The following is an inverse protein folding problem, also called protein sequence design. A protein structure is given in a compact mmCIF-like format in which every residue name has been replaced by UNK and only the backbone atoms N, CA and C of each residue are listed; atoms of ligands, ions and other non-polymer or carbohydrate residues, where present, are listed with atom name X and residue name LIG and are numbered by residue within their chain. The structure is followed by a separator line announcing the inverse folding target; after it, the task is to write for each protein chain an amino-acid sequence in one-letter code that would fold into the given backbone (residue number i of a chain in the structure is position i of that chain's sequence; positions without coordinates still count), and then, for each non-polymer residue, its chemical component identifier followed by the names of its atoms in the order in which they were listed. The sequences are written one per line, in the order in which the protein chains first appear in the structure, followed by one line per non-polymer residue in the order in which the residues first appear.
data_IF_520294369503
#
_entry.id   IF_520294369503
#
_cell.length_a   1.000
_cell.length_b   1.000
_cell.length_c   1.000
_cell.angle_alpha   90.00
_cell.angle_beta   90.00
_cell.angle_gamma   90.00
#
_symmetry.space_group_name_H-M   'P 1'
#
loop_
_entity.id
_entity.type
_entity.pdbx_description
1 polymer ?
#
# COMPACT_ATOMS: atom_id res chain seq x y z
N UNK A 1 3.58 -1.78 3.97
CA UNK A 1 2.60 -2.60 3.81
C UNK A 1 3.38 -4.29 3.66
N UNK A 2 4.62 -4.60 2.41
CA UNK A 2 5.13 -5.70 2.50
C UNK A 2 5.83 -6.23 3.77
N UNK A 3 6.81 -5.72 5.27
CA UNK A 3 6.89 -6.05 5.84
C UNK A 3 5.55 -6.43 6.90
N UNK A 4 4.73 -5.79 7.18
CA UNK A 4 3.19 -6.10 7.39
C UNK A 4 2.77 -7.54 6.90
N UNK A 5 2.49 -7.69 5.38
CA UNK A 5 2.46 -9.46 5.14
C UNK A 5 3.32 -10.29 5.95
N UNK A 6 4.57 -10.06 6.13
CA UNK A 6 5.80 -10.91 6.12
C UNK A 6 5.76 -11.37 7.34
N UNK A 7 5.03 -10.27 8.59
CA UNK A 7 5.22 -10.38 9.94
C UNK A 7 3.71 -11.63 9.88
N UNK A 8 2.65 -11.41 9.16
CA UNK A 8 1.49 -11.75 9.24
C UNK A 8 1.46 -13.47 8.74
N UNK A 9 2.63 -13.69 7.94
CA UNK A 9 3.67 -14.84 7.32
C UNK A 9 4.05 -15.48 8.20
N UNK A 10 4.52 -15.21 9.09
CA UNK A 10 5.23 -15.59 10.83
C UNK A 10 4.56 -16.10 11.26
N UNK A 11 3.08 -15.46 11.60
CA UNK A 11 2.39 -15.74 12.66
C UNK A 11 1.64 -17.75 11.73
N UNK A 12 1.71 -17.86 10.58
CA UNK A 12 1.27 -19.46 9.88
C UNK A 12 2.96 -19.81 9.83
N UNK A 13 3.73 -19.46 10.36
CA UNK A 13 4.70 -20.36 10.50
C UNK A 13 5.59 -20.36 8.84
N UNK A 14 5.31 -19.30 8.09
CA UNK A 14 6.14 -18.81 6.85
C UNK A 14 7.35 -18.01 7.70
N UNK A 15 8.32 -18.31 7.34
CA UNK A 15 9.34 -17.48 7.82
C UNK A 15 10.47 -17.14 6.37
N UNK A 16 10.07 -15.94 6.21
CA UNK A 16 11.21 -15.73 5.28
C UNK A 16 12.58 -15.12 5.55
N UNK A 17 13.86 -15.19 5.35
CA UNK A 17 14.99 -15.34 5.68
C UNK A 17 15.09 -13.88 5.27
N UNK A 18 15.86 -13.03 5.81
CA UNK A 18 16.16 -12.11 5.39
C UNK A 18 15.06 -10.56 4.19
N UNK A 19 14.01 -10.85 5.00
CA UNK A 19 12.79 -10.78 4.19
C UNK A 19 13.03 -9.01 3.16
N UNK A 20 13.88 -8.35 3.82
CA UNK A 20 14.45 -7.12 2.70
C UNK A 20 15.12 -7.50 1.52
N UNK A 21 15.76 -8.03 2.09
CA UNK A 21 16.63 -8.88 0.39
C UNK A 21 16.36 -9.91 0.03
N UNK A 22 15.27 -10.64 0.51
CA UNK A 22 14.24 -11.60 -0.47
C UNK A 22 13.44 -10.54 -1.01
N UNK A 23 12.23 -9.77 -0.73
CA UNK A 23 11.56 -8.67 -1.36
C UNK A 23 12.70 -8.10 -2.53
N UNK A 24 13.51 -7.67 -1.98
CA UNK A 24 14.24 -6.90 -2.91
C UNK A 24 14.83 -7.95 -4.50
N UNK A 25 15.17 -8.67 -3.85
CA UNK A 25 15.57 -9.50 -5.16
C UNK A 25 14.46 -10.17 -6.08
N UNK A 26 13.27 -10.48 -5.79
CA UNK A 26 12.18 -11.20 -5.93
C UNK A 26 11.49 -9.88 -6.88
N UNK A 27 11.06 -8.43 -6.35
CA UNK A 27 10.62 -7.54 -6.47
C UNK A 27 11.72 -6.66 -8.12
N UNK A 28 12.55 -6.57 -7.85
CA UNK A 28 13.67 -5.73 -8.68
C UNK A 28 13.28 -5.89 -10.00
N UNK A 29 13.31 -6.84 -10.29
CA UNK A 29 13.35 -7.38 -11.90
C UNK A 29 11.82 -6.75 -12.57
N UNK A 30 10.57 -7.43 -12.06
CA UNK A 30 9.65 -7.16 -12.52
C UNK A 30 8.93 -5.23 -12.04
N UNK A 31 9.56 -4.92 -10.81
CA UNK A 31 10.01 -3.32 -10.64
C UNK A 31 10.21 -2.81 -11.97
N UNK A 32 11.47 -3.15 -12.43
CA UNK A 32 11.97 -2.25 -13.30
C UNK A 32 11.21 -2.62 -14.68
N UNK A 33 10.73 -4.26 -15.28
CA UNK A 33 10.41 -3.97 -16.32
C UNK A 33 8.75 -2.87 -15.96
N UNK A 34 8.27 -3.02 -14.97
CA UNK A 34 6.75 -2.23 -14.97
C UNK A 34 7.02 -0.63 -15.25
N UNK A 35 8.43 -0.33 -14.43
CA UNK A 35 8.96 0.81 -14.37
C UNK A 35 9.08 1.51 -15.95
N UNK A 36 9.41 0.44 -16.71
CA UNK A 36 9.82 1.01 -18.11
C UNK A 36 9.18 0.94 -18.88
N UNK A 37 7.87 0.20 -19.20
CA UNK A 37 6.71 -0.32 -19.91
C UNK A 37 5.56 0.64 -19.72
N UNK A 38 5.21 0.62 -18.19
CA UNK A 38 3.74 1.39 -17.73
C UNK A 38 3.70 2.53 -18.75
N UNK A 39 5.02 3.46 -18.58
CA UNK A 39 4.87 4.47 -19.29
C UNK A 39 4.71 4.57 -20.69
N UNK A 40 4.98 3.82 -21.47
CA UNK A 40 4.96 3.16 -22.69
C UNK A 40 3.57 2.78 -23.06
N UNK A 41 2.93 2.16 -21.90
CA UNK A 41 1.64 1.49 -22.60
C UNK A 41 0.59 2.44 -21.74
N UNK A 42 0.79 3.26 -21.17
CA UNK A 42 -0.23 4.57 -21.04
C UNK A 42 0.46 5.56 -22.30
N UNK A 43 1.20 6.03 -22.37
CA UNK A 43 1.39 7.12 -23.55
C UNK A 43 0.49 6.42 -24.62
N UNK A 44 0.61 5.24 -24.67
CA UNK A 44 0.38 4.45 -26.24
C UNK A 44 -1.71 4.56 -26.21
N UNK A 45 -2.14 4.30 -24.51
CA UNK A 45 -3.08 3.78 -24.66
C UNK A 45 -4.44 4.97 -24.54
N UNK A 46 -3.53 5.83 -23.47
CA UNK A 46 -4.10 7.54 -22.89
C UNK A 46 -3.37 8.20 -23.37
N UNK A 47 -2.65 8.50 -24.43
CA UNK A 47 -1.65 9.66 -25.13
C UNK A 47 -2.40 11.17 -24.52
N UNK A 48 -1.59 11.50 -23.67
CA UNK A 48 -2.13 13.16 -23.16
C UNK A 48 -1.93 13.67 -24.15
N UNK A 49 -3.19 14.60 -24.03
CA UNK A 49 -3.87 15.51 -24.72
C UNK A 49 -2.74 16.63 -25.58
N UNK A 50 -1.93 16.99 -24.77
CA UNK A 50 -0.77 18.21 -24.74
C UNK A 50 0.65 17.23 -24.71
N UNK A 51 1.42 16.94 -25.63
CA UNK A 51 2.33 16.39 -25.72
C UNK A 51 3.54 17.35 -25.89
N UNK A 52 3.18 18.75 -26.11
CA UNK A 52 4.38 19.81 -26.09
C UNK A 52 3.95 20.82 -25.48
N UNK A 53 4.41 21.54 -24.61
CA UNK A 53 4.57 22.56 -23.87
C UNK A 53 5.62 23.47 -24.00
N UNK A 54 5.99 23.93 -24.95
CA UNK A 54 7.34 24.48 -24.88
C UNK A 54 7.55 26.39 -23.96
N UNK A 55 6.38 26.37 -24.23
CA UNK A 55 6.24 27.50 -22.93
C UNK A 55 6.34 26.89 -21.38
N UNK A 56 5.79 26.11 -21.19
CA UNK A 56 6.40 25.73 -19.80
C UNK A 56 7.53 25.67 -18.98
N UNK A 57 8.61 25.87 -19.47
CA UNK A 57 9.73 26.35 -18.91
C UNK A 57 9.75 27.90 -18.25
N UNK A 58 9.14 28.60 -19.34
CA UNK A 58 9.02 30.49 -19.37
C UNK A 58 8.22 30.93 -18.54
N UNK A 59 7.26 29.55 -18.51
CA UNK A 59 6.12 29.84 -17.43
C UNK A 59 6.38 29.80 -16.31
N UNK A 60 6.83 28.65 -16.00
CA UNK A 60 7.35 27.99 -14.68
C UNK A 60 8.25 29.42 -14.07
N UNK A 61 9.36 29.54 -14.56
CA UNK A 61 9.95 31.03 -14.63
C UNK A 61 9.68 31.97 -13.67
N UNK A 62 8.50 32.51 -14.86
CA UNK A 62 8.15 33.87 -14.75
C UNK A 62 6.76 33.49 -13.11
N UNK A 63 6.39 32.44 -13.30
CA UNK A 63 5.55 31.99 -12.03
C UNK A 63 6.77 32.37 -10.52
N UNK A 64 7.63 31.63 -10.44
CA UNK A 64 8.55 31.43 -10.11
C UNK A 64 8.95 32.83 -9.52
N UNK A 65 9.29 33.75 -10.27
CA UNK A 65 9.58 35.26 -10.17
C UNK A 65 8.49 36.00 -9.28
N UNK A 66 7.46 35.03 -9.83
CA UNK A 66 6.46 36.16 -8.95
C UNK A 66 5.68 35.33 -7.63
N UNK A 67 6.39 34.41 -7.31
CA UNK A 67 5.67 33.92 -5.63
C UNK A 67 6.79 34.35 -5.11
N UNK A 68 8.33 35.07 -5.60
CA UNK A 68 8.90 36.30 -4.71
C UNK A 68 10.03 35.13 -3.92
N UNK A 69 10.45 35.75 -2.96
CA UNK A 69 11.71 34.79 -2.12
C UNK A 69 10.90 33.62 -0.99
N UNK A 70 11.68 33.19 -0.83
CA UNK A 70 11.00 31.68 0.41
C UNK A 70 10.70 32.75 1.67
N UNK A 71 9.70 32.41 2.29
CA UNK A 71 8.89 33.39 2.91
C UNK A 71 9.94 32.08 4.49
N UNK A 72 9.47 33.13 5.81
CA UNK A 72 9.70 31.81 7.04
C UNK A 72 8.91 30.54 7.44
N UNK A 73 7.63 31.09 6.69
CA UNK A 73 6.61 29.64 7.66
C UNK A 73 6.94 28.67 6.49
N UNK A 74 7.54 28.82 5.31
CA UNK A 74 7.88 27.88 3.98
C UNK A 74 9.09 26.91 4.52
N UNK A 75 10.37 27.59 4.52
CA UNK A 75 11.78 26.95 5.05
C UNK A 75 10.74 26.12 6.46
N UNK A 76 10.24 26.83 7.28
CA UNK A 76 9.76 25.95 8.64
C UNK A 76 8.87 24.57 8.09
N UNK A 77 8.11 24.36 7.30
CA UNK A 77 7.42 23.80 6.49
C UNK A 77 8.55 22.55 5.73
N UNK A 78 9.41 23.05 4.99
CA UNK A 78 10.67 22.10 4.60
C UNK A 78 11.48 21.61 5.57
N UNK A 79 12.07 22.21 6.51
CA UNK A 79 12.91 22.05 7.67
C UNK A 79 11.67 20.56 8.52
N UNK A 80 10.52 20.53 9.18
CA UNK A 80 9.91 19.90 9.33
C UNK A 80 9.29 18.63 8.39
N UNK A 81 9.57 18.89 6.88
CA UNK A 81 9.38 17.84 6.53
C UNK A 81 10.59 16.55 6.38
N UNK A 82 11.34 17.49 6.24
CA UNK A 82 12.82 16.85 6.30
C UNK A 82 13.25 15.86 7.29
N UNK A 83 12.37 16.88 8.86
CA UNK A 83 12.67 16.25 10.05
C UNK A 83 12.04 15.09 10.35
N UNK A 84 10.95 14.84 9.84
CA UNK A 84 9.81 13.79 9.94
C UNK A 84 10.51 12.24 8.94
N UNK A 85 11.08 13.36 7.51
CA UNK A 85 11.64 11.89 6.87
C UNK A 85 12.73 11.41 7.65
N UNK A 86 13.66 12.28 8.28
CA UNK A 86 14.77 11.72 8.78
C UNK A 86 14.48 10.66 10.22
N UNK A 87 13.41 11.21 10.77
CA UNK A 87 12.94 9.98 11.83
C UNK A 87 12.14 9.08 11.21
N UNK A 88 11.68 8.95 10.69
CA UNK A 88 11.48 8.13 9.90
C UNK A 88 12.26 6.79 9.56
N UNK A 89 13.42 7.40 8.98
CA UNK A 89 14.64 6.40 8.24
C UNK A 89 15.44 6.03 9.73
N UNK A 90 15.66 7.02 10.90
CA UNK A 90 15.89 6.18 11.66
C UNK A 90 15.17 5.17 12.84
N UNK A 91 14.15 4.70 12.12
CA UNK A 91 13.04 3.59 12.31
C UNK A 91 11.76 4.44 13.64
N UNK A 92 11.38 5.52 13.48
CA UNK A 92 10.72 5.87 14.22
C UNK A 92 9.02 5.37 14.06
N UNK A 93 8.31 4.92 14.55
CA UNK A 93 6.82 4.28 13.92
C UNK A 93 6.62 5.83 12.82
N UNK A 94 6.19 5.88 11.69
CA UNK A 94 5.54 6.77 10.73
C UNK A 94 4.69 7.56 11.09
N UNK A 95 2.98 7.29 12.07
CA UNK A 95 2.42 8.06 12.35
C UNK A 95 3.00 8.65 13.57
N UNK A 96 4.10 8.49 14.83
CA UNK A 96 4.54 9.09 15.33
C UNK A 96 5.21 10.56 15.10
N UNK A 97 6.14 9.73 14.00
CA UNK A 97 6.86 10.83 13.19
C UNK A 97 5.90 12.11 12.43
N UNK A 98 5.44 11.58 12.16
CA UNK A 98 3.91 12.71 11.44
C UNK A 98 3.46 13.54 12.40
N UNK A 99 3.29 12.90 13.58
CA UNK A 99 2.61 13.99 14.66
C UNK A 99 3.38 14.78 14.97
N UNK A 100 4.78 14.32 15.53
CA UNK A 100 5.91 15.55 15.79
C UNK A 100 5.91 16.68 15.01
N UNK A 101 5.73 16.08 13.86
CA UNK A 101 5.99 17.05 12.53
C UNK A 101 4.73 17.97 12.31
N UNK A 102 3.44 17.64 12.57
CA UNK A 102 2.31 18.21 12.68
C UNK A 102 2.27 19.25 14.22
N UNK A 103 2.98 18.44 15.37
CA UNK A 103 3.05 19.42 16.55
C UNK A 103 4.04 20.70 16.08
N UNK A 104 5.18 20.80 15.62
CA UNK A 104 5.91 21.47 15.77
C UNK A 104 5.18 22.74 14.53
N UNK A 105 4.57 22.14 13.20
CA UNK A 105 4.01 23.20 12.75
C UNK A 105 2.97 23.96 13.37
N UNK A 106 2.10 23.30 13.90
CA UNK A 106 1.16 23.96 14.58
C UNK A 106 1.61 25.01 16.08
N UNK A 107 2.86 25.11 16.53
CA UNK A 107 3.46 25.36 18.01
C UNK A 107 4.13 26.78 17.08
N UNK A 108 4.91 26.41 15.66
CA UNK A 108 5.37 27.68 14.99
C UNK A 108 4.24 28.43 14.09
N UNK A 109 2.90 28.19 14.61
CA UNK A 109 2.26 28.59 13.54
C UNK A 109 2.36 28.71 12.03
N UNK A 110 2.56 28.25 11.77
CA UNK A 110 2.51 27.56 10.54
C UNK A 110 1.24 26.80 9.98
N UNK A 111 0.97 25.92 10.85
CA UNK A 111 -0.21 25.93 10.63
C UNK A 111 -1.35 26.14 12.10
N UNK A 112 -2.46 26.26 11.35
CA UNK A 112 -3.62 26.31 12.46
C UNK A 112 -4.72 25.33 12.67
N UNK A 113 -5.14 25.22 13.92
CA UNK A 113 -6.18 24.23 14.37
C UNK A 113 -7.24 24.11 13.86
N UNK A 114 -7.47 25.02 13.13
CA UNK A 114 -9.18 25.14 12.71
C UNK A 114 -8.23 24.55 10.85
N UNK A 115 -7.44 24.96 10.48
CA UNK A 115 -7.20 24.04 9.19
C UNK A 115 -6.92 22.54 9.33
N UNK A 116 -6.78 22.30 10.30
CA UNK A 116 -6.70 20.67 10.54
C UNK A 116 -7.89 20.07 10.92
N UNK A 117 -9.05 20.87 11.63
CA UNK A 117 -10.04 20.65 11.83
C UNK A 117 -11.15 20.96 10.30
N UNK A 118 -10.62 21.43 9.97
CA UNK A 118 -11.32 21.77 8.54
C UNK A 118 -10.95 20.88 7.46
N UNK A 119 -9.55 20.28 7.63
CA UNK A 119 -9.29 19.30 6.86
C UNK A 119 -10.26 17.21 6.77
N UNK A 120 -11.36 17.89 6.15
CA UNK A 120 -12.43 17.01 5.85
C UNK A 120 -11.71 15.25 5.46
N UNK A 121 -11.04 15.54 4.40
CA UNK A 121 -10.22 14.13 3.45
C UNK A 121 -9.83 13.58 4.88
N UNK A 122 -9.06 13.95 5.73
CA UNK A 122 -8.00 13.32 6.25
C UNK A 122 -9.14 12.39 7.75
N UNK A 123 -10.19 13.63 8.49
CA UNK A 123 -10.98 12.60 8.81
C UNK A 123 -12.00 11.70 8.22
N UNK A 124 -12.61 12.01 7.19
CA UNK A 124 -13.18 11.05 6.51
C UNK A 124 -12.45 9.88 6.16
N UNK A 125 -11.21 9.90 5.34
CA UNK A 125 -9.92 8.91 5.81
C UNK A 125 -9.76 8.01 7.12
N UNK A 126 -9.62 8.30 7.87
CA UNK A 126 -9.37 8.00 9.67
C UNK A 126 -10.83 7.22 9.88
N UNK A 127 -11.87 7.85 9.54
CA UNK A 127 -12.97 7.06 10.35
C UNK A 127 -13.32 5.98 9.95
N UNK A 128 -13.12 5.95 7.95
CA UNK A 128 -13.03 4.84 7.18
C UNK A 128 -12.55 3.72 7.44
N UNK A 129 -11.10 4.27 7.39
CA UNK A 129 -9.89 3.39 7.80
C UNK A 129 -10.64 2.61 9.50
N UNK A 130 -10.81 3.21 9.84
CA UNK A 130 -10.79 2.63 11.94
C UNK A 130 -11.82 1.73 11.56
N UNK A 131 -13.33 2.04 10.73
CA UNK A 131 -14.51 1.01 10.72
C UNK A 131 -14.07 -0.27 10.03
N UNK A 132 -13.17 -0.23 9.06
CA UNK A 132 -13.22 -1.43 7.79
C UNK A 132 -12.21 -2.27 8.63
N UNK A 133 -11.07 -1.32 9.20
CA UNK A 133 -10.00 -2.15 10.09
C UNK A 133 -10.77 -3.36 11.25
N UNK A 134 -10.95 -2.71 11.86
CA UNK A 134 -12.22 -2.79 12.97
C UNK A 134 -13.13 -4.24 12.96
N UNK A 135 -13.69 -3.88 11.56
CA UNK A 135 -14.83 -4.68 11.23
C UNK A 135 -13.99 -6.26 10.63
N UNK A 136 -12.94 -6.00 10.20
CA UNK A 136 -12.08 -7.01 9.23
C UNK A 136 -11.27 -8.38 10.92
N UNK A 137 -11.08 -7.23 11.76
CA UNK A 137 -10.54 -7.82 12.93
C UNK A 137 -11.21 -8.49 13.62
N UNK A 138 -12.54 -8.30 13.43
CA UNK A 138 -13.43 -9.21 14.19
C UNK A 138 -14.04 -9.94 13.46
N UNK A 139 -14.15 -10.33 11.88
CA UNK A 139 -14.21 -11.34 11.25
C UNK A 139 -13.05 -12.31 11.15
N UNK A 140 -11.87 -11.91 11.30
CA UNK A 140 -11.08 -12.98 11.34
C UNK A 140 -10.98 -13.27 13.06
N UNK A 141 -10.97 -12.77 14.53
CA UNK A 141 -11.02 -13.25 15.59
C UNK A 141 -12.29 -14.13 15.66
N UNK A 142 -13.51 -14.54 14.94
CA UNK A 142 -14.38 -14.81 15.10
C UNK A 142 -14.27 -15.88 14.55
N UNK A 143 -13.64 -16.11 13.50
CA UNK A 143 -13.32 -17.33 12.97
C UNK A 143 -13.74 -17.57 11.77
N UNK A 144 -14.64 -16.27 10.80
CA UNK A 144 -15.36 -16.66 9.66
C UNK A 144 -13.85 -16.58 8.59
N UNK A 145 -13.15 -16.07 8.90
CA UNK A 145 -11.99 -15.74 7.82
C UNK A 145 -11.34 -17.55 7.93
N UNK A 146 -11.31 -17.85 8.68
CA UNK A 146 -10.35 -19.52 8.66
C UNK A 146 -11.92 -20.27 8.21
N UNK A 147 -12.67 -20.33 8.49
CA UNK A 147 -13.47 -20.99 8.16
C UNK A 147 -14.19 -21.08 6.82
N UNK A 148 -13.81 -19.67 6.38
CA UNK A 148 -14.27 -19.61 4.74
C UNK A 148 -13.26 -20.06 3.88
N UNK A 149 -11.66 -20.43 4.26
CA UNK A 149 -10.11 -20.22 4.04
C UNK A 149 -10.44 -22.23 3.65
N UNK A 150 -11.14 -22.82 4.89
CA UNK A 150 -11.37 -24.23 4.73
C UNK A 150 -12.67 -24.64 3.62
N UNK A 151 -13.53 -23.67 3.98
CA UNK A 151 -14.16 -24.03 2.66
C UNK A 151 -13.71 -23.70 1.42
N UNK A 152 -13.26 -22.85 0.53
CA UNK A 152 -12.23 -22.60 -0.52
C UNK A 152 -11.16 -23.91 -0.57
N UNK A 153 -10.42 -24.07 0.21
CA UNK A 153 -9.64 -25.04 0.51
C UNK A 153 -9.75 -26.80 0.23
N UNK A 154 -10.81 -26.84 0.83
CA UNK A 154 -11.81 -27.93 0.09
C UNK A 154 -12.36 -28.41 -0.80
N UNK A 155 -13.04 -26.94 -1.39
CA UNK A 155 -13.31 -27.26 -2.89
C UNK A 155 -12.06 -27.56 -4.14
N UNK A 156 -11.00 -26.71 -3.82
CA UNK A 156 -9.71 -26.51 -4.48
C UNK A 156 -9.47 -27.96 -4.30
N UNK A 157 -9.54 -28.75 -3.60
CA UNK A 157 -8.82 -30.36 -3.12
C UNK A 157 -10.02 -31.20 -4.03
N UNK A 158 -11.28 -30.70 -3.73
CA UNK A 158 -11.93 -31.59 -4.54
C UNK A 158 -11.81 -31.47 -6.52
N UNK A 159 -11.41 -30.45 -6.93
CA UNK A 159 -11.26 -30.30 -8.46
C UNK A 159 -9.84 -31.11 -8.87
N UNK A 160 -9.18 -31.70 -8.03
CA UNK A 160 -7.76 -32.26 -7.90
C UNK A 160 -7.11 -31.37 -8.84
N UNK A 161 -7.20 -30.14 -8.78
CA UNK A 161 -6.16 -28.82 -9.02
C UNK A 161 -4.68 -29.00 -8.84
N UNK A 162 -3.80 -29.05 -9.98
CA UNK A 162 -2.57 -28.79 -8.98
C UNK A 162 -1.98 -27.29 -9.04
N UNK A 163 -1.40 -27.48 -7.60
CA UNK A 163 -0.68 -26.55 -6.61
C UNK A 163 -0.79 -24.96 -7.88
N UNK A 164 -0.33 -24.76 -9.05
CA UNK A 164 0.11 -23.60 -10.05
C UNK A 164 -1.21 -23.32 -10.24
N UNK A 165 -2.28 -24.40 -10.76
CA UNK A 165 -3.66 -23.99 -10.89
C UNK A 165 -4.53 -23.30 -9.57
N UNK A 166 -4.42 -23.94 -8.77
CA UNK A 166 -4.93 -23.03 -7.35
C UNK A 166 -4.27 -21.96 -6.81
N UNK A 167 -2.86 -21.45 -7.22
CA UNK A 167 -2.06 -20.36 -6.91
C UNK A 167 -2.99 -18.94 -8.13
N UNK A 168 -2.95 -19.42 -9.52
CA UNK A 168 -3.75 -18.62 -9.99
C UNK A 168 -5.28 -18.61 -9.66
N UNK A 169 -5.88 -19.07 -9.63
CA UNK A 169 -7.61 -18.82 -9.01
C UNK A 169 -7.25 -18.39 -8.00
N UNK A 170 -6.73 -18.18 -6.63
CA UNK A 170 -6.37 -18.03 -4.97
C UNK A 170 -5.72 -16.25 -5.42
N UNK A 171 -4.75 -16.22 -6.24
CA UNK A 171 -4.71 -14.77 -6.53
C UNK A 171 -5.21 -13.79 -7.39
N UNK A 172 -5.76 -14.59 -8.34
CA UNK A 172 -7.13 -13.88 -8.67
C UNK A 172 -8.10 -13.06 -8.21
N UNK A 173 -8.63 -14.71 -7.09
CA UNK A 173 -9.85 -14.27 -6.38
C UNK A 173 -8.96 -12.88 -5.41
N UNK A 174 -8.33 -13.47 -4.75
CA UNK A 174 -7.34 -12.06 -3.69
C UNK A 174 -6.92 -10.55 -4.72
N UNK A 175 -6.99 -10.67 -5.47
CA UNK A 175 -6.54 -9.12 -6.80
C UNK A 175 -8.48 -9.05 -7.02
N UNK A 176 -9.34 -9.71 -7.72
CA UNK A 176 -10.76 -9.08 -7.63
C UNK A 176 -11.66 -8.85 -6.54
N UNK A 177 -11.06 -9.26 -4.84
CA UNK A 177 -11.64 -8.88 -4.24
C UNK A 177 -11.56 -8.02 -3.37
N UNK A 178 -10.45 -7.38 -4.09
CA UNK A 178 -10.44 -5.85 -3.64
C UNK A 178 -10.87 -4.75 -3.89
N UNK A 179 -11.67 -4.98 -4.62
CA UNK A 179 -13.04 -3.74 -5.22
C UNK A 179 -14.04 -3.65 -4.22
N UNK A 180 -13.70 -4.77 -3.34
CA UNK A 180 -14.84 -4.36 -1.89
C UNK A 180 -14.10 -3.90 -0.68
N UNK A 181 -12.51 -3.35 -0.80
CA UNK A 181 -12.21 -2.44 0.24
C UNK A 181 -11.57 -1.23 -0.38
N UNK A 182 -11.86 -0.58 0.12
CA UNK A 182 -11.18 0.98 0.67
C UNK A 182 -9.56 1.01 0.52
N UNK A 183 -9.24 0.11 0.72
CA UNK A 183 -7.76 0.40 1.24
C UNK A 183 -7.02 -0.82 1.26
N UNK A 184 -5.57 -0.86 0.47
CA UNK A 184 -4.71 -2.30 0.73
C UNK A 184 -4.44 -2.53 1.98
N UNK A 185 -4.12 -1.40 2.90
CA UNK A 185 -3.53 -2.20 4.05
C UNK A 185 -4.98 -2.65 5.21
N UNK A 186 -6.22 -2.16 5.00
CA UNK A 186 -7.48 -2.88 5.31
C UNK A 186 -8.02 -4.38 4.57
N UNK A 187 -7.63 -4.71 3.10
CA UNK A 187 -7.85 -5.76 2.24
C UNK A 187 -6.49 -6.47 3.23
N UNK A 188 -5.13 -6.46 3.16
CA UNK A 188 -4.07 -6.95 4.02
C UNK A 188 -4.23 -8.09 5.26
N UNK A 189 -4.95 -6.76 6.28
CA UNK A 189 -5.51 -6.91 7.55
C UNK A 189 -6.56 -8.01 7.71
N UNK A 190 -7.50 -8.11 6.71
CA UNK A 190 -8.53 -8.74 6.46
C UNK A 190 -8.23 -10.07 6.22
N UNK A 191 -7.47 -10.73 4.95
CA UNK A 191 -7.66 -11.06 3.83
C UNK A 191 -6.17 -12.28 3.70
N UNK A 192 -5.11 -11.31 4.34
CA UNK A 192 -3.84 -12.10 4.09
C UNK A 192 -3.63 -13.30 4.50
N UNK A 193 -3.78 -13.53 5.98
CA UNK A 193 -3.74 -14.71 6.43
C UNK A 193 -4.34 -15.71 5.95
N UNK A 194 -5.76 -14.95 5.74
CA UNK A 194 -6.71 -16.17 5.10
C UNK A 194 -6.08 -16.94 3.94
N UNK A 195 -5.99 -16.34 3.00
CA UNK A 195 -5.43 -16.24 1.65
C UNK A 195 -4.39 -17.49 1.66
N UNK A 196 -3.02 -16.98 2.78
CA UNK A 196 -1.84 -17.40 2.92
C UNK A 196 -2.04 -19.07 3.64
N UNK A 197 -3.09 -18.94 4.26
CA UNK A 197 -3.68 -20.54 4.96
C UNK A 197 -3.85 -21.32 3.69
N UNK A 198 -5.41 -20.77 2.86
CA UNK A 198 -5.52 -21.32 1.48
C UNK A 198 -4.61 -21.99 0.55
N UNK A 199 -3.58 -21.48 0.32
CA UNK A 199 -2.33 -21.44 -0.32
C UNK A 199 -2.05 -22.36 0.14
N UNK A 200 -1.51 -22.57 1.28
CA UNK A 200 -0.70 -23.90 1.92
C UNK A 200 -1.44 -24.82 1.86
N UNK A 201 -3.13 -24.93 2.26
CA UNK A 201 -3.62 -25.73 1.95
C UNK A 201 -3.57 -26.58 1.07
N UNK A 202 -3.41 -26.06 -0.43
CA UNK A 202 -3.55 -26.33 -1.31
C UNK A 202 -1.98 -26.97 -2.34
N UNK A 203 -1.35 -26.82 -1.28
CA UNK A 203 -0.17 -27.43 -1.60
C UNK A 203 1.43 -26.35 -1.85
N UNK A 204 0.74 -25.02 -1.91
CA UNK A 204 1.53 -24.08 -2.52
C UNK A 204 2.98 -24.03 -2.05
N UNK A 205 4.32 -23.64 -1.89
CA UNK A 205 5.34 -23.07 -1.41
C UNK A 205 5.29 -22.04 -0.31
N UNK A 206 5.24 -22.14 0.71
CA UNK A 206 4.36 -21.07 1.87
C UNK A 206 5.57 -19.61 1.20
N UNK A 207 6.39 -19.24 1.01
CA UNK A 207 7.25 -18.28 0.58
C UNK A 207 6.27 -18.15 -0.79
N UNK A 208 6.84 -18.86 -1.71
CA UNK A 208 5.74 -18.62 -3.03
C UNK A 208 4.95 -17.73 -2.43
N UNK A 209 3.55 -18.57 -1.78
CA UNK A 209 2.45 -17.98 -1.37
C UNK A 209 2.73 -16.83 -0.76
N UNK A 210 3.35 -16.14 0.26
CA UNK A 210 3.47 -15.15 0.60
C UNK A 210 3.95 -13.84 0.27
N UNK A 211 4.68 -14.29 -0.70
CA UNK A 211 5.42 -12.73 -1.58
C UNK A 211 4.51 -12.81 -2.90
N UNK A 212 3.91 -13.78 -3.58
CA UNK A 212 3.16 -13.86 -4.39
C UNK A 212 1.43 -13.03 -4.07
N UNK A 213 1.15 -12.81 -2.58
CA UNK A 213 0.29 -12.12 -1.82
C UNK A 213 0.64 -11.15 -1.42
N UNK A 214 1.71 -10.94 -0.75
CA UNK A 214 2.66 -9.39 -1.18
C UNK A 214 2.55 -8.46 -2.13
N UNK A 215 2.76 -9.08 -3.36
CA UNK A 215 2.55 -8.28 -4.17
C UNK A 215 1.89 -7.78 -5.19
N UNK A 216 0.84 -9.06 -5.00
CA UNK A 216 -0.59 -8.77 -5.80
C UNK A 216 -1.03 -7.54 -5.36
N UNK A 217 -0.85 -7.11 -3.57
CA UNK A 217 -1.12 -5.97 -2.82
C UNK A 217 -1.16 -4.95 -3.57
N UNK A 218 0.17 -4.48 -4.21
CA UNK A 218 0.67 -3.17 -5.64
C UNK A 218 -0.24 -3.39 -6.60
N UNK A 219 -0.57 -4.99 -7.18
CA UNK A 219 -1.21 -4.02 -8.75
C UNK A 219 -3.01 -3.49 -7.84
N UNK A 220 -3.20 -3.49 -6.97
CA UNK A 220 -4.47 -3.06 -6.44
C UNK A 220 -4.86 -1.73 -6.83
N UNK A 221 -3.99 -1.20 -6.87
CA UNK A 221 -3.78 0.11 -7.22
C UNK A 221 -4.34 0.62 -8.93
N UNK A 222 -3.85 -0.62 -9.90
CA UNK A 222 -4.42 -0.73 -11.17
C UNK A 222 -6.15 -0.51 -11.46
N UNK A 223 -6.87 -1.08 -10.28
CA UNK A 223 -8.28 -1.52 -10.26
C UNK A 223 -8.95 -0.43 -9.38
N UNK A 224 -7.98 0.23 -8.14
CA UNK A 224 -9.19 0.94 -7.25
C UNK A 224 -8.22 2.37 -7.49
N UNK A 225 -8.77 3.39 -7.98
CA UNK A 225 -8.30 5.17 -7.62
C UNK A 225 -8.67 5.17 -6.35
#
# INVERSE_FOLDING_TARGET
LKIYCLKLAEELGVIVPNPWVTCFKAASLPAIVCLLLMPLILYKLYPPEIKDTPEAPALAAKKLESMGLVIKNEWIMVGTMLLAVSLWIFGIASAVAAMIGLSILLLLGVLDWNNCWNEKSAWDTLAWFAILVGMASQLTNLGYVSWMSDCVANNLRSFSLSWPASVAVLQAAYFFIHYLFASQTGHVGALYSAFLAMHKAGGVPGILAALALGYNTNLFGAITL
#
